data_IF_175358413749
#
_entry.id   IF_175358413749
#
_cell.length_a   1.000
_cell.length_b   1.000
_cell.length_c   1.000
_cell.angle_alpha   90.00
_cell.angle_beta   90.00
_cell.angle_gamma   90.00
#
_symmetry.space_group_name_H-M   'P 1'
#
loop_
_entity.id
_entity.type
_entity.pdbx_description
1 polymer ?
#
# COMPACT_ATOMS: atom_id res chain seq x y z
N UNK A 1 16.13 23.02 26.28
CA UNK A 1 16.07 21.63 26.41
C UNK A 1 14.87 20.81 26.19
N UNK A 2 14.72 20.25 24.68
CA UNK A 2 13.59 20.04 24.08
C UNK A 2 12.62 18.76 24.83
N UNK A 3 11.48 18.75 25.40
CA UNK A 3 10.50 18.06 26.33
C UNK A 3 10.95 16.52 26.15
N UNK A 4 11.06 16.19 24.91
CA UNK A 4 11.74 14.71 24.94
C UNK A 4 13.32 14.44 25.48
N UNK A 5 14.09 15.38 25.35
CA UNK A 5 15.63 15.40 25.78
C UNK A 5 15.15 15.15 27.28
N UNK A 6 14.43 15.95 28.18
CA UNK A 6 13.95 15.97 29.29
C UNK A 6 13.58 14.79 30.44
N UNK A 7 13.08 14.35 29.01
CA UNK A 7 11.73 12.78 29.63
C UNK A 7 12.68 11.85 29.29
N UNK A 8 13.50 11.74 27.88
CA UNK A 8 14.82 10.63 27.50
C UNK A 8 15.78 10.64 28.44
N UNK A 9 16.21 11.75 29.62
CA UNK A 9 17.05 11.84 30.62
C UNK A 9 16.64 11.32 31.90
N UNK A 10 15.58 11.94 32.30
CA UNK A 10 14.82 11.02 33.30
C UNK A 10 14.37 9.59 33.01
N UNK A 11 14.28 8.92 32.40
CA UNK A 11 14.22 7.36 31.81
C UNK A 11 15.21 6.99 32.02
N UNK A 12 16.47 7.58 31.66
CA UNK A 12 18.04 6.98 31.79
C UNK A 12 18.73 6.93 33.50
N UNK A 13 18.00 8.17 33.63
CA UNK A 13 18.59 8.51 35.04
C UNK A 13 18.03 7.23 36.28
N UNK A 14 16.50 7.14 35.47
CA UNK A 14 15.79 5.78 36.46
C UNK A 14 16.23 4.61 36.62
N UNK A 15 16.60 3.88 35.06
CA UNK A 15 17.69 2.89 34.82
C UNK A 15 18.76 3.01 34.09
N UNK A 16 19.78 2.90 34.65
CA UNK A 16 21.30 3.33 33.76
C UNK A 16 21.60 2.43 32.84
N UNK A 17 20.90 1.03 33.16
CA UNK A 17 21.34 -0.53 31.91
C UNK A 17 20.66 0.18 30.43
N UNK A 18 19.85 0.81 30.30
CA UNK A 18 19.04 1.49 28.83
C UNK A 18 19.95 1.77 28.08
N UNK A 19 21.04 2.61 28.89
CA UNK A 19 22.14 2.83 27.91
C UNK A 19 22.88 1.49 27.14
N UNK A 20 22.93 0.64 27.77
CA UNK A 20 23.65 -0.42 27.15
C UNK A 20 22.48 -1.29 26.12
N UNK A 21 21.29 -0.69 26.11
CA UNK A 21 20.13 -1.12 25.28
C UNK A 21 20.25 -0.42 24.33
N UNK A 22 20.15 1.46 24.64
CA UNK A 22 20.12 2.33 23.32
C UNK A 22 21.22 2.26 22.05
N UNK A 23 22.52 1.52 23.00
CA UNK A 23 23.73 1.48 22.32
C UNK A 23 24.00 -0.09 21.44
N UNK A 24 22.88 -0.76 21.91
CA UNK A 24 22.90 -2.14 21.17
C UNK A 24 21.90 -1.75 19.97
N UNK A 25 20.76 -1.37 20.34
CA UNK A 25 19.65 -1.14 19.32
C UNK A 25 19.96 0.24 17.96
N UNK A 26 20.78 1.15 18.49
CA UNK A 26 20.50 2.04 17.77
C UNK A 26 22.00 2.55 17.23
N UNK A 27 22.38 3.47 16.02
CA UNK A 27 23.33 3.89 15.62
C UNK A 27 24.62 4.62 16.49
N UNK A 28 23.93 4.70 17.62
CA UNK A 28 25.49 5.13 18.75
C UNK A 28 26.37 4.71 19.17
N UNK A 29 27.51 5.50 18.55
CA UNK A 29 28.51 4.97 18.66
C UNK A 29 29.24 5.11 20.13
N UNK A 30 28.81 5.55 21.42
CA UNK A 30 29.28 5.41 22.67
C UNK A 30 28.57 6.40 23.33
N UNK A 31 28.51 5.83 24.83
CA UNK A 31 27.98 6.62 26.21
C UNK A 31 28.57 8.45 26.19
N UNK A 32 29.47 8.45 25.61
CA UNK A 32 30.34 10.11 25.48
C UNK A 32 28.91 11.00 24.18
N UNK A 33 28.45 10.55 23.33
CA UNK A 33 27.33 11.06 22.40
C UNK A 33 26.31 10.96 22.76
N UNK A 34 25.75 10.10 23.62
CA UNK A 34 24.67 10.80 24.16
C UNK A 34 24.50 10.96 25.47
N UNK A 35 25.47 11.68 26.12
CA UNK A 35 25.47 12.43 27.02
C UNK A 35 25.72 13.33 26.64
N UNK A 36 26.22 14.01 25.52
CA UNK A 36 26.90 15.09 24.52
C UNK A 36 25.21 15.76 23.90
N UNK A 37 24.25 14.43 23.18
CA UNK A 37 22.89 15.18 22.99
C UNK A 37 22.44 15.71 24.18
N UNK A 38 22.29 15.52 25.21
CA UNK A 38 21.65 15.30 26.49
C UNK A 38 22.17 17.45 27.06
N UNK A 39 23.08 16.96 26.82
CA UNK A 39 23.91 18.37 27.25
C UNK A 39 24.16 19.33 26.35
N UNK A 40 23.40 19.10 25.29
CA UNK A 40 24.47 20.26 24.05
C UNK A 40 22.95 20.68 23.49
N UNK A 41 22.49 21.74 22.92
CA UNK A 41 21.56 22.17 22.00
C UNK A 41 22.02 22.10 20.85
N UNK A 42 23.26 21.58 20.14
CA UNK A 42 24.01 21.59 18.95
C UNK A 42 24.30 20.40 18.68
N UNK A 43 24.37 19.66 19.31
CA UNK A 43 24.24 17.81 18.59
C UNK A 43 22.77 17.43 18.66
N UNK A 44 22.62 16.68 17.67
CA UNK A 44 21.80 16.50 16.76
C UNK A 44 22.10 15.22 16.12
N UNK A 45 21.16 14.25 16.89
CA UNK A 45 21.30 12.86 16.42
C UNK A 45 20.63 12.82 14.69
N UNK A 46 20.74 11.62 14.26
CA UNK A 46 20.42 10.73 12.90
C UNK A 46 18.62 10.53 13.31
N UNK A 47 18.34 10.77 11.86
CA UNK A 47 16.24 10.52 12.45
C UNK A 47 16.16 9.38 12.79
N UNK A 48 17.31 8.13 12.30
CA UNK A 48 16.65 6.78 13.03
C UNK A 48 17.03 6.73 14.25
N UNK A 49 18.58 7.24 14.76
CA UNK A 49 18.52 7.06 15.60
C UNK A 49 17.75 7.42 17.17
N UNK A 50 16.75 8.70 17.23
CA UNK A 50 15.71 9.29 17.54
C UNK A 50 14.42 8.65 17.94
N UNK A 51 14.19 8.38 16.54
CA UNK A 51 13.05 7.38 16.32
C UNK A 51 13.31 5.79 16.85
N UNK A 52 14.12 5.04 16.94
CA UNK A 52 14.79 4.01 17.72
C UNK A 52 15.08 4.20 19.04
N UNK A 53 15.51 5.63 19.25
CA UNK A 53 15.36 5.56 20.62
C UNK A 53 13.83 5.67 21.26
N UNK A 54 13.41 5.99 21.01
CA UNK A 54 11.53 6.96 20.97
C UNK A 54 11.02 5.17 21.38
N UNK A 55 10.75 4.11 20.46
CA UNK A 55 10.24 3.27 19.70
C UNK A 55 11.18 2.11 21.02
N UNK A 56 12.29 2.23 21.52
CA UNK A 56 12.93 1.12 22.88
C UNK A 56 11.92 1.64 23.88
N UNK A 57 11.88 2.90 24.03
CA UNK A 57 11.49 3.39 26.08
C UNK A 57 10.32 3.95 25.70
N UNK A 58 9.29 4.23 24.61
CA UNK A 58 8.17 4.55 25.33
C UNK A 58 7.57 4.17 24.01
N UNK A 59 7.20 3.04 23.17
CA UNK A 59 6.46 2.54 22.14
C UNK A 59 5.33 2.83 22.07
N UNK A 60 4.38 3.10 23.24
CA UNK A 60 3.49 3.56 23.24
C UNK A 60 2.73 5.27 23.17
N UNK A 61 3.98 5.82 23.08
CA UNK A 61 3.88 7.17 23.09
C UNK A 61 4.58 7.71 21.16
N UNK A 62 5.28 6.69 20.67
CA UNK A 62 5.87 6.83 19.72
C UNK A 62 5.67 7.87 18.76
N UNK A 63 4.61 8.01 18.24
CA UNK A 63 3.75 8.94 16.93
C UNK A 63 4.07 10.48 18.02
N UNK A 64 3.26 10.69 19.25
CA UNK A 64 2.76 11.65 20.17
C UNK A 64 4.71 12.48 20.24
N UNK A 65 5.47 11.71 20.77
CA UNK A 65 7.02 11.94 21.20
C UNK A 65 7.91 12.36 19.51
N UNK A 66 7.59 11.91 18.48
CA UNK A 66 7.91 12.05 17.26
C UNK A 66 7.25 13.47 16.45
N UNK A 67 5.99 13.91 16.81
CA UNK A 67 5.25 14.49 16.15
C UNK A 67 6.03 15.68 16.76
N UNK A 68 6.22 15.94 18.48
CA UNK A 68 6.98 16.57 19.04
C UNK A 68 8.36 17.24 18.96
N UNK A 69 9.23 16.07 18.61
CA UNK A 69 10.41 16.06 17.87
C UNK A 69 10.38 16.76 16.90
N UNK A 70 9.60 16.42 15.59
CA UNK A 70 9.68 16.95 14.34
C UNK A 70 9.69 18.37 14.32
N UNK A 71 8.68 18.73 15.54
CA UNK A 71 7.97 20.48 15.23
C UNK A 71 9.51 21.09 15.64
N UNK A 72 10.45 20.70 16.57
CA UNK A 72 11.55 21.02 17.25
C UNK A 72 12.62 21.02 15.79
N UNK A 73 12.62 20.34 15.04
CA UNK A 73 13.69 20.22 14.45
C UNK A 73 13.49 21.96 13.07
N UNK A 74 14.75 22.44 12.99
CA UNK A 74 14.96 23.51 12.18
C UNK A 74 15.11 23.45 10.41
N UNK A 75 14.19 23.99 9.67
CA UNK A 75 13.98 23.93 8.53
C UNK A 75 14.75 24.01 7.27
N UNK A 76 16.49 24.08 7.64
CA UNK A 76 17.27 24.05 7.09
C UNK A 76 18.31 22.56 7.39
N UNK A 77 18.05 21.48 8.18
CA UNK A 77 18.61 20.55 8.52
C UNK A 77 18.04 19.39 7.79
N UNK A 78 18.69 18.33 7.79
CA UNK A 78 18.51 17.38 7.09
C UNK A 78 17.13 16.78 7.42
N UNK A 79 16.78 16.61 8.48
CA UNK A 79 16.28 15.68 9.58
C UNK A 79 14.43 16.26 9.32
N UNK A 80 14.69 17.49 9.08
CA UNK A 80 13.45 18.15 8.88
C UNK A 80 12.91 17.39 7.48
N UNK A 81 13.62 16.87 6.35
CA UNK A 81 12.91 16.02 5.22
C UNK A 81 12.64 14.43 5.46
N UNK A 82 13.52 14.22 6.09
CA UNK A 82 13.19 12.71 6.85
C UNK A 82 11.87 12.76 7.50
N UNK A 83 11.24 13.53 8.46
CA UNK A 83 10.34 13.97 9.30
C UNK A 83 9.00 13.74 8.00
N UNK A 84 8.92 14.41 6.90
CA UNK A 84 8.33 14.14 5.78
C UNK A 84 7.44 12.76 5.59
N UNK A 85 8.68 12.13 5.50
CA UNK A 85 8.64 10.38 5.52
C UNK A 85 7.65 9.53 6.34
N UNK A 86 8.33 9.90 7.52
CA UNK A 86 7.73 9.80 8.98
C UNK A 86 6.45 10.03 8.87
N UNK A 87 6.19 11.32 8.64
CA UNK A 87 4.39 11.82 8.84
C UNK A 87 3.13 11.16 7.48
N UNK A 88 4.22 11.07 6.58
CA UNK A 88 2.96 10.50 5.84
C UNK A 88 3.24 8.83 5.80
N UNK A 89 3.81 7.84 5.91
CA UNK A 89 3.80 6.86 6.51
C UNK A 89 2.75 6.41 7.69
N UNK A 90 2.76 7.54 8.81
CA UNK A 90 1.94 7.35 10.29
C UNK A 90 0.48 8.11 9.57
N UNK A 91 0.16 8.63 8.55
CA UNK A 91 -1.24 9.61 8.28
C UNK A 91 -1.53 10.60 9.56
N UNK A 92 0.01 11.31 9.95
CA UNK A 92 0.32 12.45 10.49
C UNK A 92 -0.04 13.61 9.73
N UNK A 93 -1.31 14.10 8.96
CA UNK A 93 -1.45 14.69 7.86
C UNK A 93 -1.59 16.24 8.14
N UNK A 94 -2.25 16.47 9.03
CA UNK A 94 -1.84 18.20 9.44
C UNK A 94 -0.72 18.41 9.47
N UNK A 95 0.56 17.94 10.67
CA UNK A 95 1.66 18.04 10.73
C UNK A 95 2.66 18.11 9.46
N UNK A 96 1.99 17.03 8.70
CA UNK A 96 2.62 16.84 7.18
C UNK A 96 2.68 18.10 6.63
N UNK A 97 1.29 18.58 6.23
CA UNK A 97 1.07 20.04 5.79
C UNK A 97 1.66 20.51 5.79
N UNK A 98 1.73 21.03 7.66
CA UNK A 98 2.62 21.73 7.84
C UNK A 98 3.74 22.00 7.82
N UNK A 99 4.56 21.07 7.69
CA UNK A 99 5.88 20.65 7.56
C UNK A 99 6.36 21.02 6.38
N UNK A 100 5.99 20.52 4.78
CA UNK A 100 5.38 20.78 3.39
C UNK A 100 5.65 22.39 3.35
N UNK A 101 5.17 23.05 4.07
CA UNK A 101 4.38 24.50 3.78
C UNK A 101 5.52 25.36 4.35
N UNK A 102 6.41 24.83 5.06
CA UNK A 102 7.60 25.53 5.99
C UNK A 102 8.67 25.04 4.77
N UNK A 103 8.99 24.09 4.65
CA UNK A 103 10.22 23.66 3.81
C UNK A 103 10.32 24.33 2.57
N UNK A 104 8.86 23.88 1.66
CA UNK A 104 9.11 25.26 0.30
C UNK A 104 9.52 26.26 0.61
N UNK A 105 9.16 27.42 1.63
CA UNK A 105 9.88 28.06 1.67
C UNK A 105 11.59 28.28 2.09
N UNK A 106 11.97 27.03 2.50
CA UNK A 106 13.96 26.57 3.05
C UNK A 106 14.61 27.23 2.11
N UNK A 107 15.56 27.83 2.51
CA UNK A 107 16.96 28.50 1.30
C UNK A 107 17.57 27.16 1.52
N UNK A 108 17.06 25.93 1.92
CA UNK A 108 17.96 24.44 1.38
C UNK A 108 17.13 24.01 -0.13
N UNK A 109 17.80 24.10 -1.06
CA UNK A 109 16.78 23.77 -1.92
C UNK A 109 17.04 22.05 -2.19
N UNK A 110 17.85 21.06 -1.48
CA UNK A 110 17.56 19.52 -1.07
C UNK A 110 15.93 19.55 -0.77
N UNK A 111 15.97 20.67 0.71
CA UNK A 111 14.93 20.49 1.31
C UNK A 111 13.18 20.77 0.88
N UNK A 112 13.41 21.91 -0.55
CA UNK A 112 12.20 22.48 -0.96
C UNK A 112 11.93 21.27 -1.98
N UNK A 113 13.09 20.96 -2.70
CA UNK A 113 12.79 19.19 -3.43
C UNK A 113 11.71 18.38 -3.22
N UNK A 114 12.27 18.15 -1.60
CA UNK A 114 11.68 16.95 -0.89
C UNK A 114 10.15 17.13 -1.17
N UNK A 115 9.88 18.70 -0.18
CA UNK A 115 8.30 18.83 0.10
C UNK A 115 7.76 19.60 -1.36
N UNK A 116 8.41 19.42 -2.29
CA UNK A 116 7.45 19.55 -3.11
C UNK A 116 7.29 18.36 -4.02
N UNK A 117 7.47 17.27 -3.84
CA UNK A 117 7.20 15.72 -4.06
C UNK A 117 6.50 14.95 -2.99
N UNK A 118 6.63 15.03 -2.18
CA UNK A 118 5.30 15.05 -1.01
C UNK A 118 4.02 15.78 -0.98
N UNK A 119 4.22 17.16 -1.77
CA UNK A 119 3.24 17.79 -1.77
C UNK A 119 2.47 17.26 -2.83
N UNK A 120 2.86 16.81 -4.03
CA UNK A 120 2.46 15.94 -5.01
C UNK A 120 1.80 14.74 -4.60
N UNK A 121 2.05 14.19 -3.98
CA UNK A 121 1.90 12.61 -3.26
C UNK A 121 0.65 13.63 -2.39
N UNK A 122 0.67 14.50 -1.40
CA UNK A 122 -0.02 14.47 -0.72
C UNK A 122 -1.46 15.18 -1.58
N UNK A 123 -1.91 15.80 -2.64
CA UNK A 123 -2.74 16.49 -3.62
C UNK A 123 -3.01 15.34 -4.04
N UNK A 124 -2.37 14.30 -4.74
CA UNK A 124 -3.28 13.10 -5.16
C UNK A 124 -4.01 12.08 -3.72
N UNK A 125 -3.25 11.94 -3.36
CA UNK A 125 -4.15 11.41 -1.65
C UNK A 125 -5.39 12.07 -1.13
N UNK A 126 -5.59 13.44 -1.40
CA UNK A 126 -6.43 14.23 -1.11
C UNK A 126 -7.60 14.29 -2.38
N UNK A 127 -7.79 13.98 -3.05
CA UNK A 127 -8.13 14.26 -5.01
C UNK A 127 -7.73 15.52 -5.15
N UNK A 128 -7.11 16.78 -4.72
CA UNK A 128 -7.22 17.87 -5.07
C UNK A 128 -6.44 17.93 -6.77
N UNK A 129 -5.82 16.98 -6.85
CA UNK A 129 -5.09 16.63 -8.18
C UNK A 129 -5.12 15.69 -8.82
N UNK A 130 -5.54 15.74 -9.93
CA UNK A 130 -5.51 14.14 -10.73
C UNK A 130 -4.21 13.36 -10.73
N UNK A 131 -4.35 12.19 -10.79
CA UNK A 131 -2.97 11.06 -10.84
C UNK A 131 -2.46 11.72 -12.09
N UNK A 132 -3.16 11.67 -13.51
CA UNK A 132 -2.81 12.12 -14.87
C UNK A 132 -1.87 13.86 -14.70
N UNK A 133 -2.51 14.73 -14.00
CA UNK A 133 -1.94 16.16 -13.70
C UNK A 133 -0.77 15.40 -12.77
N UNK A 134 -0.53 14.73 -12.14
CA UNK A 134 0.73 14.65 -10.81
C UNK A 134 1.87 13.77 -11.92
N UNK A 135 1.49 13.29 -12.82
CA UNK A 135 2.89 12.23 -13.66
C UNK A 135 3.05 13.30 -14.89
N UNK A 136 2.25 14.64 -15.37
CA UNK A 136 2.97 15.76 -16.11
C UNK A 136 3.38 16.42 -15.18
N UNK A 137 3.27 16.81 -13.67
CA UNK A 137 4.16 17.50 -12.89
C UNK A 137 5.47 16.39 -12.42
N UNK A 138 5.45 15.24 -11.96
CA UNK A 138 6.51 14.89 -11.67
C UNK A 138 7.91 14.72 -13.12
N UNK A 139 7.31 14.60 -14.16
CA UNK A 139 7.93 14.27 -15.43
C UNK A 139 8.85 15.39 -15.48
N UNK A 140 8.41 17.25 -15.51
CA UNK A 140 8.69 18.03 -15.18
C UNK A 140 10.13 18.19 -14.59
N UNK A 141 10.13 17.76 -13.58
CA UNK A 141 10.83 18.12 -12.27
C UNK A 141 12.73 17.59 -13.12
N UNK A 142 13.32 18.30 -12.55
CA UNK A 142 14.57 18.10 -12.62
C UNK A 142 15.46 18.06 -10.82
N UNK A 143 15.23 16.32 -10.84
CA UNK A 143 15.49 16.04 -9.02
C UNK A 143 17.25 15.82 -8.74
N UNK A 144 17.77 16.64 -7.90
CA UNK A 144 19.22 16.54 -7.38
C UNK A 144 19.34 15.37 -6.31
N UNK A 145 18.39 15.10 -5.60
CA UNK A 145 18.97 13.65 -4.49
C UNK A 145 18.36 12.51 -5.03
N UNK A 146 19.07 11.26 -4.71
CA UNK A 146 18.40 9.92 -4.89
C UNK A 146 17.47 10.05 -4.57
N UNK A 147 17.46 9.98 -3.01
CA UNK A 147 15.61 9.71 -2.86
C UNK A 147 14.84 10.32 -3.47
N UNK A 148 14.96 11.67 -3.65
CA UNK A 148 13.70 12.06 -4.46
C UNK A 148 13.52 11.23 -6.09
N UNK A 149 14.59 11.22 -6.77
CA UNK A 149 14.53 10.39 -7.98
C UNK A 149 14.13 9.02 -7.74
N UNK A 150 14.26 8.09 -6.58
CA UNK A 150 13.61 6.69 -6.10
C UNK A 150 12.07 7.47 -5.86
N UNK A 151 11.77 7.81 -5.38
CA UNK A 151 10.42 8.45 -4.75
C UNK A 151 9.25 8.89 -5.04
N UNK A 152 10.12 9.55 -6.68
CA UNK A 152 9.62 9.80 -7.50
C UNK A 152 9.13 9.00 -8.84
N UNK A 153 9.87 7.70 -8.60
CA UNK A 153 9.20 6.78 -9.31
C UNK A 153 8.20 6.00 -8.93
N UNK A 154 8.18 6.03 -7.79
CA UNK A 154 7.07 5.61 -7.11
C UNK A 154 5.50 6.11 -7.01
N UNK A 155 5.87 7.54 -6.96
CA UNK A 155 4.74 8.55 -6.75
C UNK A 155 4.15 7.58 -8.37
N UNK A 156 5.14 7.74 -9.48
CA UNK A 156 4.69 7.59 -11.00
C UNK A 156 3.69 6.26 -11.16
N UNK A 157 4.54 5.52 -10.43
CA UNK A 157 3.76 3.63 -10.36
C UNK A 157 2.44 3.79 -9.66
N UNK A 158 2.26 4.22 -8.87
CA UNK A 158 1.17 4.68 -8.19
C UNK A 158 0.17 5.84 -8.76
N UNK A 159 0.18 6.55 -9.72
CA UNK A 159 -0.41 7.08 -10.29
C UNK A 159 -0.49 6.79 -11.87
N UNK A 160 0.10 6.07 -11.82
CA UNK A 160 0.27 5.29 -12.98
C UNK A 160 -0.88 3.16 -13.27
N UNK A 161 -0.96 3.43 -12.00
CA UNK A 161 -1.36 1.60 -10.98
C UNK A 161 -2.51 1.14 -12.38
N UNK A 162 -3.80 1.80 -12.22
CA UNK A 162 -4.84 1.67 -13.38
C UNK A 162 -4.92 2.10 -14.60
N UNK A 163 -4.22 2.80 -15.63
CA UNK A 163 -3.99 3.25 -16.49
C UNK A 163 -2.31 2.88 -17.17
N UNK A 164 -1.67 2.39 -16.79
CA UNK A 164 -0.83 1.90 -17.59
C UNK A 164 -1.24 0.07 -17.53
N UNK A 165 -0.23 -0.18 -18.52
CA UNK A 165 0.01 -1.91 -18.32
C UNK A 165 1.03 -2.13 -17.29
N UNK A 166 1.17 -3.21 -16.71
CA UNK A 166 2.05 -3.86 -15.17
C UNK A 166 3.13 -3.93 -15.93
N UNK A 167 3.33 -4.72 -17.25
CA UNK A 167 4.92 -4.87 -17.52
C UNK A 167 5.98 -3.77 -17.32
N UNK A 168 5.47 -2.36 -17.91
CA UNK A 168 6.25 -1.71 -18.42
C UNK A 168 6.64 -0.73 -16.97
N UNK A 169 5.81 -0.56 -15.92
CA UNK A 169 5.66 -0.30 -14.55
C UNK A 169 6.78 -1.02 -13.93
N UNK A 170 6.61 -2.52 -14.32
CA UNK A 170 7.42 -3.43 -13.42
C UNK A 170 9.08 -3.20 -14.15
N UNK A 171 9.28 -2.71 -15.06
CA UNK A 171 10.46 -2.67 -15.65
C UNK A 171 11.17 -1.43 -15.25
N UNK A 172 10.47 -0.59 -15.76
CA UNK A 172 10.45 1.23 -14.92
C UNK A 172 10.92 1.05 -13.71
N UNK A 173 10.04 0.30 -12.53
CA UNK A 173 10.33 0.16 -11.30
C UNK A 173 11.32 -0.76 -10.83
N UNK A 174 11.57 -1.72 -11.52
CA UNK A 174 12.94 -2.71 -10.65
C UNK A 174 14.00 -2.02 -11.00
N UNK A 175 14.32 -0.90 -12.33
CA UNK A 175 15.35 -0.25 -12.50
C UNK A 175 15.69 0.51 -11.62
N UNK A 176 15.30 0.98 -10.64
CA UNK A 176 15.49 1.49 -9.55
C UNK A 176 16.12 0.99 -7.87
N UNK A 177 15.57 -0.53 -8.22
CA UNK A 177 15.94 -1.52 -6.96
C UNK A 177 17.58 -1.44 -6.46
N UNK A 178 18.43 -0.99 -7.48
CA UNK A 178 19.91 -1.07 -7.16
C UNK A 178 20.36 0.14 -6.32
N UNK A 179 19.50 1.44 -6.26
CA UNK A 179 19.81 2.80 -5.97
C UNK A 179 19.22 2.42 -4.00
N UNK A 180 18.48 1.86 -3.80
CA UNK A 180 18.20 1.49 -1.92
C UNK A 180 18.91 1.15 -1.55
N UNK A 181 19.89 0.58 -1.56
CA UNK A 181 21.03 0.26 -1.07
C UNK A 181 21.68 1.41 -0.58
N UNK A 182 21.52 2.54 -1.41
CA UNK A 182 22.71 3.82 -1.46
C UNK A 182 21.77 4.71 -0.76
N UNK A 183 20.98 4.83 -0.14
CA UNK A 183 20.19 5.42 0.69
C UNK A 183 20.88 5.61 2.05
N UNK A 184 21.54 7.09 2.31
CA UNK A 184 21.97 7.36 3.64
C UNK A 184 21.41 6.84 5.18
N UNK A 185 20.45 7.59 5.36
CA UNK A 185 19.71 7.51 6.25
C UNK A 185 18.78 5.74 6.33
N UNK A 186 19.16 5.46 7.08
CA UNK A 186 18.78 4.11 7.62
C UNK A 186 17.10 4.20 7.70
N UNK A 187 16.34 4.95 8.29
CA UNK A 187 15.43 4.78 8.42
C UNK A 187 14.28 4.92 6.95
N UNK A 188 14.76 6.26 6.15
CA UNK A 188 14.57 6.46 5.15
C UNK A 188 14.73 5.67 4.26
N UNK A 189 15.77 5.02 4.25
CA UNK A 189 16.37 3.60 3.33
C UNK A 189 15.49 2.22 3.80
N UNK A 190 14.89 1.90 4.63
CA UNK A 190 13.69 0.65 5.01
C UNK A 190 12.51 1.08 4.79
N UNK A 191 11.73 2.69 5.29
CA UNK A 191 10.59 3.24 4.28
C UNK A 191 10.52 3.10 3.20
N UNK A 192 11.25 3.43 2.17
CA UNK A 192 11.72 3.16 0.91
C UNK A 192 11.71 1.79 -0.05
N UNK A 193 12.63 1.29 1.10
CA UNK A 193 12.40 -0.61 0.81
C UNK A 193 11.21 -0.84 0.68
N UNK A 194 10.39 -0.73 1.82
CA UNK A 194 8.60 -1.18 2.29
C UNK A 194 8.13 -0.67 1.29
N UNK A 195 8.10 0.99 1.22
CA UNK A 195 7.31 0.99 -0.16
C UNK A 195 7.36 0.69 -1.56
N UNK A 196 8.57 0.34 -2.13
CA UNK A 196 9.40 -0.62 -3.10
C UNK A 196 8.62 -1.61 -2.93
N UNK A 197 8.83 -2.54 -1.94
CA UNK A 197 8.30 -3.53 -1.56
C UNK A 197 6.33 -3.85 -1.97
N UNK A 198 6.00 -2.79 -1.33
CA UNK A 198 4.13 -2.65 -1.39
C UNK A 198 3.97 -2.62 -3.35
N UNK A 199 4.66 -1.39 -3.45
CA UNK A 199 4.29 -1.50 -5.03
C UNK A 199 4.62 -2.64 -5.83
N UNK A 200 5.64 -3.05 -6.08
CA UNK A 200 6.50 -4.20 -6.48
C UNK A 200 5.46 -5.66 -6.43
N UNK A 201 5.05 -5.67 -4.91
CA UNK A 201 3.73 -6.72 -4.76
C UNK A 201 2.26 -6.81 -5.37
N UNK A 202 1.76 -5.50 -5.39
CA UNK A 202 1.06 -5.21 -6.20
C UNK A 202 1.17 -5.42 -8.13
N UNK A 203 1.70 -5.10 -8.16
CA UNK A 203 2.36 -5.28 -10.16
C UNK A 203 2.64 -6.57 -9.70
N UNK A 204 3.38 -7.19 -9.18
CA UNK A 204 3.71 -9.11 -9.34
C UNK A 204 2.16 -9.56 -9.22
N UNK A 205 1.18 -9.34 -8.50
CA UNK A 205 0.44 -10.05 -8.54
C UNK A 205 -0.53 -10.13 -9.71
N UNK A 206 -0.88 -8.82 -10.32
CA UNK A 206 -1.41 -8.39 -11.71
C UNK A 206 -0.40 -9.21 -12.62
N UNK A 207 0.65 -9.21 -12.92
CA UNK A 207 1.67 -10.36 -13.90
C UNK A 207 1.58 -11.52 -13.72
N UNK A 208 1.16 -11.91 -12.83
CA UNK A 208 1.63 -13.53 -12.45
C UNK A 208 3.25 -14.38 -11.44
N UNK A 209 3.73 -13.31 -11.26
CA UNK A 209 5.00 -13.29 -10.89
C UNK A 209 5.22 -13.66 -9.21
N UNK A 210 5.04 -14.99 -8.90
CA UNK A 210 4.52 -15.56 -7.82
C UNK A 210 5.64 -15.66 -6.55
N UNK A 211 6.90 -15.78 -7.60
CA UNK A 211 8.19 -15.92 -6.27
C UNK A 211 8.32 -14.34 -6.30
N UNK A 212 8.64 -13.03 -7.05
CA UNK A 212 8.59 -12.23 -6.66
C UNK A 212 8.09 -11.61 -5.87
N UNK A 213 6.58 -11.63 -6.15
CA UNK A 213 5.44 -10.96 -5.28
C UNK A 213 5.76 -11.63 -4.02
N UNK A 214 6.03 -12.95 -3.22
CA UNK A 214 6.38 -13.09 -2.17
C UNK A 214 7.50 -12.75 -1.79
N UNK A 215 9.00 -12.24 -2.54
CA UNK A 215 10.49 -11.81 -2.07
C UNK A 215 10.14 -10.26 -1.79
N UNK A 216 9.67 -9.43 -2.91
CA UNK A 216 8.87 -8.58 -2.06
C UNK A 216 7.92 -7.83 -0.95
N UNK A 217 6.90 -8.63 -0.89
CA UNK A 217 5.68 -8.75 0.06
C UNK A 217 7.07 -8.85 1.42
N UNK A 218 7.95 -9.77 1.52
CA UNK A 218 9.06 -10.49 2.82
C UNK A 218 10.03 -8.69 2.53
N UNK A 219 9.79 -7.76 1.75
CA UNK A 219 10.79 -6.67 2.19
C UNK A 219 9.67 -5.81 2.75
N UNK A 220 8.34 -5.88 2.92
CA UNK A 220 7.38 -5.25 3.61
C UNK A 220 7.11 -5.60 5.12
N UNK A 221 6.75 -7.03 4.96
CA UNK A 221 6.63 -7.25 6.17
C UNK A 221 7.37 -7.72 7.42
N UNK A 222 9.44 -7.62 6.68
CA UNK A 222 10.30 -7.67 7.11
C UNK A 222 10.64 -5.95 7.86
N UNK A 223 10.02 -4.86 7.76
CA UNK A 223 9.94 -3.72 7.87
C UNK A 223 9.88 -3.61 9.58
N UNK A 224 10.30 -2.40 9.97
CA UNK A 224 10.06 -2.08 11.57
C UNK A 224 8.51 -1.16 11.57
N UNK A 225 7.46 -0.81 12.14
CA UNK A 225 6.32 -0.12 12.42
C UNK A 225 5.41 -0.50 10.56
N UNK A 226 4.71 0.87 10.29
CA UNK A 226 4.25 0.59 8.74
C UNK A 226 2.93 -0.37 8.39
N UNK A 227 2.41 -0.36 9.78
CA UNK A 227 1.20 -1.62 9.94
C UNK A 227 0.40 -1.68 8.73
N UNK A 228 0.03 -0.22 8.28
CA UNK A 228 -0.68 0.09 7.11
C UNK A 228 -0.55 -0.46 5.79
N UNK A 229 1.17 -0.84 5.91
CA UNK A 229 1.44 -1.32 4.62
C UNK A 229 1.81 -2.98 4.20
N UNK A 230 2.00 -2.97 5.90
CA UNK A 230 1.69 -4.76 6.04
C UNK A 230 0.48 -4.84 5.93
N UNK A 231 -0.22 -4.41 6.23
CA UNK A 231 -2.25 -4.34 6.02
C UNK A 231 -2.21 -4.99 4.55
N UNK A 232 -1.74 -3.73 3.36
CA UNK A 232 -2.01 -3.97 1.83
C UNK A 232 -0.93 -5.22 1.08
N UNK A 233 -0.11 -4.97 2.17
CA UNK A 233 0.66 -6.33 1.66
C UNK A 233 -0.02 -7.08 1.84
N UNK A 234 -0.78 -7.86 2.53
CA UNK A 234 -1.27 -8.80 2.98
C UNK A 234 -2.56 -9.25 2.33
N UNK A 235 -3.14 -7.90 2.35
CA UNK A 235 -4.47 -8.36 0.93
C UNK A 235 -4.26 -8.57 -0.21
N UNK A 236 -2.96 -8.02 -0.96
CA UNK A 236 -2.35 -8.47 -2.28
C UNK A 236 -1.94 -9.89 -2.30
N UNK A 237 -1.22 -10.18 -1.38
CA UNK A 237 -0.90 -11.73 -1.17
C UNK A 237 -2.15 -12.35 -1.33
N UNK A 238 -3.22 -12.15 -0.42
CA UNK A 238 -4.26 -12.80 -0.26
C UNK A 238 -5.01 -13.39 -1.61
N UNK A 239 -4.96 -11.74 -2.21
CA UNK A 239 -6.03 -11.40 -3.22
C UNK A 239 -5.49 -12.72 -4.32
N UNK A 240 -4.27 -13.08 -4.81
CA UNK A 240 -3.55 -14.02 -5.55
C UNK A 240 -3.83 -15.09 -5.34
N UNK A 241 -4.30 -15.46 -3.59
CA UNK A 241 -4.70 -17.03 -3.64
C UNK A 241 -6.09 -17.43 -3.28
N UNK A 242 -6.90 -16.29 -3.92
CA UNK A 242 -8.75 -16.82 -3.94
C UNK A 242 -8.84 -17.85 -4.74
N UNK A 243 -8.03 -17.62 -5.90
CA UNK A 243 -8.41 -18.56 -7.37
C UNK A 243 -7.92 -20.42 -6.69
N UNK A 244 -6.98 -19.86 -6.41
CA UNK A 244 -5.63 -21.39 -5.79
C UNK A 244 -5.82 -21.92 -4.77
N UNK A 245 -5.60 -21.48 -3.48
CA UNK A 245 -5.96 -21.77 -2.31
C UNK A 245 -6.25 -20.81 -1.23
N UNK A 246 -7.59 -21.41 -0.73
CA UNK A 246 -8.17 -20.87 0.49
C UNK A 246 -7.77 -20.94 1.43
N UNK A 247 -7.34 -21.70 2.10
CA UNK A 247 -6.45 -21.41 3.32
C UNK A 247 -4.99 -20.46 3.78
N UNK A 248 -4.63 -20.47 2.52
CA UNK A 248 -3.29 -19.41 2.40
C UNK A 248 -3.92 -17.90 2.14
N UNK A 249 -5.18 -17.85 1.29
CA UNK A 249 -5.77 -16.51 1.69
C UNK A 249 -6.26 -16.01 2.49
N UNK A 250 -7.28 -16.95 2.87
CA UNK A 250 -7.71 -17.15 4.42
C UNK A 250 -6.47 -16.37 5.64
N UNK A 251 -5.62 -16.56 5.43
CA UNK A 251 -4.45 -16.82 6.80
C UNK A 251 -3.65 -15.54 5.76
N UNK A 252 -3.55 -14.65 5.26
CA UNK A 252 -3.61 -13.40 5.17
C UNK A 252 -4.77 -11.77 5.23
N UNK A 253 -5.53 -12.57 4.87
CA UNK A 253 -6.45 -11.59 4.98
C UNK A 253 -6.54 -11.38 6.94
N UNK A 254 -6.87 -12.75 7.51
CA UNK A 254 -6.87 -12.29 9.20
C UNK A 254 -5.46 -11.79 9.53
N UNK A 255 -4.12 -11.95 8.74
CA UNK A 255 -3.12 -11.06 9.17
C UNK A 255 -3.13 -9.92 8.77
N UNK A 256 -3.77 -9.54 7.67
CA UNK A 256 -4.30 -7.88 7.04
C UNK A 256 -5.32 -7.48 8.59
N UNK A 257 -6.28 -7.87 9.05
CA UNK A 257 -6.76 -7.73 9.94
C UNK A 257 -6.29 -7.09 11.26
N UNK A 258 -5.34 -7.68 11.41
CA UNK A 258 -4.03 -7.64 12.68
C UNK A 258 -3.53 -6.37 12.81
N UNK A 259 -3.25 -5.92 11.18
CA UNK A 259 -2.87 -4.63 11.09
C UNK A 259 -3.62 -3.68 10.63
N UNK A 260 -4.62 -3.55 10.38
CA UNK A 260 -5.52 -3.02 9.85
C UNK A 260 -6.24 -1.65 11.16
N UNK A 261 -6.38 -2.61 12.03
CA UNK A 261 -6.77 -1.21 13.11
C UNK A 261 -8.63 -1.28 12.95
N UNK A 262 -8.74 0.07 12.94
CA UNK A 262 -10.07 0.59 12.72
C UNK A 262 -10.08 1.33 11.25
N UNK A 263 -9.01 0.96 10.59
CA UNK A 263 -9.21 1.66 9.16
C UNK A 263 -9.93 1.24 8.01
N UNK A 264 -10.45 2.14 7.47
CA UNK A 264 -11.24 2.19 6.14
C UNK A 264 -11.07 0.76 5.43
N UNK A 265 -9.62 0.30 5.20
CA UNK A 265 -9.20 -0.99 4.71
C UNK A 265 -9.77 -2.05 5.17
N UNK A 266 -10.50 -1.99 6.58
CA UNK A 266 -11.39 -3.35 7.28
C UNK A 266 -12.44 -4.00 5.96
N UNK A 267 -12.73 -2.64 5.85
CA UNK A 267 -13.74 -2.78 4.15
C UNK A 267 -13.65 -3.89 3.66
N UNK A 268 -12.32 -3.34 2.64
CA UNK A 268 -12.00 -4.22 1.79
C UNK A 268 -11.58 -5.33 2.01
N UNK A 269 -10.87 -5.85 2.93
CA UNK A 269 -10.78 -7.17 3.54
C UNK A 269 -12.08 -7.86 4.15
N UNK A 270 -12.66 -7.40 4.45
CA UNK A 270 -14.24 -8.11 4.08
C UNK A 270 -15.15 -8.54 3.35
N UNK A 271 -14.55 -7.61 2.52
CA UNK A 271 -15.36 -7.81 0.61
C UNK A 271 -14.08 -9.47 0.48
N UNK A 272 -12.98 -9.26 0.31
CA UNK A 272 -11.76 -10.26 -0.35
C UNK A 272 -12.47 -11.49 0.86
N UNK A 273 -13.03 -11.13 1.76
CA UNK A 273 -13.47 -12.65 2.50
C UNK A 273 -14.68 -12.93 2.05
N UNK A 274 -15.22 -12.32 1.89
CA UNK A 274 -17.25 -12.45 1.09
C UNK A 274 -16.86 -13.23 -0.30
N UNK A 275 -15.83 -12.50 -1.10
CA UNK A 275 -15.89 -13.23 -2.48
C UNK A 275 -15.01 -14.80 -2.21
N UNK A 276 -13.94 -14.86 -1.37
CA UNK A 276 -13.63 -16.06 -1.46
C UNK A 276 -13.96 -17.04 -0.85
N UNK A 277 -15.15 -17.08 0.08
CA UNK A 277 -16.29 -17.92 0.96
C UNK A 277 -17.04 -17.96 -0.40
N UNK A 278 -17.76 -17.39 -0.89
CA UNK A 278 -18.55 -17.47 -2.35
C UNK A 278 -17.72 -18.12 -3.18
N UNK A 279 -16.78 -18.23 -3.61
CA UNK A 279 -16.15 -18.86 -4.90
C UNK A 279 -16.09 -20.36 -4.51
N UNK A 280 -15.51 -20.53 -3.15
CA UNK A 280 -15.38 -21.79 -2.85
C UNK A 280 -16.18 -22.54 -2.06
N UNK A 281 -17.50 -21.73 -2.46
CA UNK A 281 -19.03 -22.78 -1.93
C UNK A 281 -19.27 -22.66 -0.50
N UNK A 282 -18.82 -21.51 0.10
CA UNK A 282 -18.87 -21.60 1.99
C UNK A 282 -19.81 -20.39 2.21
N UNK A 283 -20.10 -20.58 3.27
CA UNK A 283 -20.87 -19.25 3.91
C UNK A 283 -20.11 -18.02 4.58
N UNK A 284 -20.39 -16.91 3.54
CA UNK A 284 -19.85 -15.44 3.79
C UNK A 284 -19.44 -14.57 4.95
N UNK A 285 -18.79 -14.25 5.90
CA UNK A 285 -18.74 -13.92 6.99
C UNK A 285 -19.62 -12.44 7.43
N UNK A 286 -19.55 -11.83 6.60
CA UNK A 286 -19.46 -10.22 6.39
C UNK A 286 -19.84 -9.70 5.03
N UNK A 287 -21.54 -10.59 4.55
CA UNK A 287 -22.36 -10.04 3.63
C UNK A 287 -22.88 -8.79 4.25
N UNK A 288 -23.18 -7.77 3.23
CA UNK A 288 -23.80 -6.45 3.69
C UNK A 288 -24.77 -6.54 2.90
N UNK A 289 -26.49 -7.01 3.15
CA UNK A 289 -27.41 -6.91 2.12
C UNK A 289 -27.97 -5.55 1.78
N UNK A 290 -27.74 -4.48 3.09
CA UNK A 290 -28.30 -3.27 3.00
C UNK A 290 -27.64 -1.99 2.17
N UNK A 291 -25.96 -2.22 1.86
CA UNK A 291 -24.95 -1.69 0.89
C UNK A 291 -25.52 -1.56 -0.37
N UNK A 292 -25.89 -0.01 -0.82
CA UNK A 292 -26.04 0.11 -2.13
C UNK A 292 -24.45 0.12 -3.08
N UNK A 293 -23.13 -0.44 -2.55
CA UNK A 293 -22.03 -0.28 -3.11
C UNK A 293 -21.97 -1.21 -4.29
N UNK A 294 -21.80 -0.89 -5.10
CA UNK A 294 -21.71 -2.12 -6.31
C UNK A 294 -20.99 -3.03 -6.06
N UNK A 295 -19.83 -2.93 -5.18
CA UNK A 295 -18.75 -4.58 -4.79
C UNK A 295 -19.41 -5.04 -3.65
N UNK A 296 -20.49 -4.48 -2.69
CA UNK A 296 -21.12 -5.27 -1.94
C UNK A 296 -22.48 -6.07 -2.21
N UNK A 297 -23.00 -4.96 -3.49
CA UNK A 297 -24.34 -5.84 -4.20
C UNK A 297 -23.97 -7.04 -5.24
N UNK A 298 -22.47 -7.08 -5.73
CA UNK A 298 -22.41 -8.52 -6.40
C UNK A 298 -22.04 -9.65 -5.24
N UNK A 299 -21.11 -9.10 -3.86
CA UNK A 299 -21.01 -9.98 -3.05
C UNK A 299 -22.71 -10.92 -2.72
N UNK A 300 -23.53 -10.23 -2.48
CA UNK A 300 -24.65 -10.55 -2.17
C UNK A 300 -25.31 -11.46 -3.47
N UNK A 301 -25.15 -10.64 -4.58
CA UNK A 301 -25.83 -11.63 -5.74
C UNK A 301 -24.84 -13.16 -6.07
N UNK A 302 -23.32 -12.53 -5.84
CA UNK A 302 -23.05 -13.96 -5.74
C UNK A 302 -23.42 -15.32 -5.01
N UNK A 303 -23.39 -14.87 -3.74
CA UNK A 303 -24.10 -15.36 -2.27
C UNK A 303 -25.11 -16.02 -2.96
N UNK A 304 -26.45 -15.68 -3.65
CA UNK A 304 -27.27 -16.09 -4.31
C UNK A 304 -27.55 -17.20 -5.33
N UNK A 305 -25.95 -16.65 -6.12
CA UNK A 305 -25.82 -17.49 -7.37
C UNK A 305 -25.13 -19.52 -6.57
N UNK A 306 -24.38 -19.04 -5.56
CA UNK A 306 -23.97 -20.01 -4.75
C UNK A 306 -25.02 -21.05 -4.06
N UNK A 307 -26.11 -20.43 -3.58
CA UNK A 307 -27.38 -21.25 -3.26
C UNK A 307 -28.33 -21.81 -4.16
N UNK A 308 -27.89 -21.66 -5.74
CA UNK A 308 -28.81 -22.07 -6.56
C UNK A 308 -30.38 -21.09 -7.07
N UNK A 309 -30.22 -19.56 -6.69
CA UNK A 309 -31.03 -19.16 -6.83
C UNK A 309 -30.64 -17.83 -7.54
N UNK A 310 -30.62 -18.48 -8.61
CA UNK A 310 -30.31 -17.33 -10.41
C UNK A 310 -31.67 -16.22 -10.20
N UNK A 311 -32.65 -16.39 -10.10
CA UNK A 311 -33.75 -15.26 -10.51
C UNK A 311 -33.58 -14.38 -9.18
N UNK A 312 -32.98 -14.23 -7.73
CA UNK A 312 -33.11 -13.42 -6.95
C UNK A 312 -31.23 -12.96 -7.25
N UNK A 313 -30.17 -13.49 -7.92
CA UNK A 313 -29.39 -13.05 -7.99
C UNK A 313 -29.32 -12.12 -9.09
N UNK A 314 -30.11 -12.28 -10.11
CA UNK A 314 -31.00 -11.71 -11.34
C UNK A 314 -30.84 -10.52 -11.00
N UNK A 315 -32.23 -10.15 -10.10
CA UNK A 315 -32.90 -9.16 -9.46
C UNK A 315 -31.87 -8.51 -8.79
N UNK A 316 -30.84 -8.61 -8.07
CA UNK A 316 -30.01 -7.86 -7.43
C UNK A 316 -28.97 -7.56 -8.44
N UNK A 317 -28.32 -8.33 -9.41
CA UNK A 317 -27.75 -7.35 -10.39
C UNK A 317 -28.27 -6.30 -10.74
N UNK A 318 -29.22 -6.67 -11.54
CA UNK A 318 -30.76 -5.49 -11.97
C UNK A 318 -30.78 -4.18 -11.58
N UNK A 319 -30.55 -3.96 -10.11
CA UNK A 319 -30.74 -3.21 -9.20
C UNK A 319 -29.55 -1.97 -9.34
N UNK A 320 -28.72 -2.56 -10.17
CA UNK A 320 -26.92 -1.63 -10.37
C UNK A 320 -27.39 -0.88 -12.05
N UNK A 321 -26.94 0.77 -11.62
CA UNK A 321 -26.81 1.12 -12.83
C UNK A 321 -25.67 0.74 -13.72
N UNK A 322 -25.82 -0.03 -14.87
CA UNK A 322 -24.11 0.02 -16.05
C UNK A 322 -24.01 1.31 -15.76
N UNK A 323 -24.15 2.18 -15.97
CA UNK A 323 -23.64 3.85 -16.59
C UNK A 323 -22.57 4.33 -15.40
N UNK A 324 -23.07 3.66 -13.97
CA UNK A 324 -22.10 3.97 -12.97
C UNK A 324 -21.20 3.51 -12.82
N UNK A 325 -21.21 1.95 -13.14
CA UNK A 325 -20.01 0.89 -13.11
C UNK A 325 -18.79 1.45 -13.50
N UNK A 326 -17.76 1.50 -13.08
CA UNK A 326 -16.31 1.51 -12.93
C UNK A 326 -16.02 -0.16 -14.39
N UNK A 327 -14.98 -0.03 -15.31
CA UNK A 327 -14.31 -0.51 -15.82
C UNK A 327 -14.27 -2.29 -14.99
N UNK A 328 -13.48 -2.13 -14.00
CA UNK A 328 -13.91 -3.36 -13.07
C UNK A 328 -14.73 -3.91 -12.61
N UNK A 329 -15.77 -3.15 -12.13
CA UNK A 329 -17.10 -3.33 -11.70
C UNK A 329 -18.31 -4.06 -12.88
N UNK A 330 -17.59 -3.25 -14.13
CA UNK A 330 -18.66 -4.45 -14.86
C UNK A 330 -17.95 -5.61 -15.76
N UNK A 331 -16.64 -6.02 -15.64
CA UNK A 331 -16.08 -7.21 -15.46
C UNK A 331 -16.96 -7.93 -14.47
N UNK A 332 -16.74 -7.86 -13.44
CA UNK A 332 -16.99 -8.71 -12.51
C UNK A 332 -18.70 -8.78 -12.67
N UNK A 333 -19.92 -7.98 -12.92
CA UNK A 333 -20.99 -7.55 -12.57
C UNK A 333 -21.31 -8.89 -14.04
N UNK A 334 -20.47 -8.78 -15.13
CA UNK A 334 -20.78 -9.75 -16.59
C UNK A 334 -20.45 -11.39 -16.20
N UNK A 335 -19.64 -11.20 -15.40
CA UNK A 335 -19.12 -12.88 -14.51
C UNK A 335 -20.33 -13.25 -13.52
N UNK A 336 -20.92 -12.61 -13.28
CA UNK A 336 -22.31 -12.93 -12.26
C UNK A 336 -23.36 -13.10 -12.81
N UNK A 337 -23.33 -12.27 -14.14
CA UNK A 337 -25.00 -12.23 -14.69
C UNK A 337 -24.48 -13.80 -15.11
N UNK A 338 -23.04 -14.31 -16.02
CA UNK A 338 -23.42 -15.46 -16.42
C UNK A 338 -22.78 -16.53 -15.78
N UNK A 339 -22.72 -16.50 -14.36
CA UNK A 339 -22.65 -17.94 -14.03
C UNK A 339 -24.59 -18.06 -13.51
N UNK A 340 -25.20 -16.96 -12.69
CA UNK A 340 -26.57 -16.59 -12.52
C UNK A 340 -27.33 -17.45 -13.95
N UNK A 341 -27.38 -16.97 -15.24
CA UNK A 341 -28.13 -17.54 -16.19
C UNK A 341 -27.26 -18.72 -16.82
N UNK A 342 -26.00 -19.20 -16.68
CA UNK A 342 -25.45 -20.26 -17.42
C UNK A 342 -25.26 -19.67 -19.04
N UNK A 343 -24.63 -18.04 -19.08
CA UNK A 343 -24.50 -18.21 -20.07
C UNK A 343 -23.47 -17.49 -21.10
N UNK A 344 -22.49 -18.12 -21.74
CA UNK A 344 -21.38 -18.17 -22.55
C UNK A 344 -20.85 -16.47 -23.03
N UNK A 345 -21.67 -15.52 -23.31
CA UNK A 345 -21.69 -14.35 -24.07
C UNK A 345 -20.94 -13.47 -22.77
N UNK A 346 -21.81 -13.36 -21.51
CA UNK A 346 -21.13 -12.77 -20.53
C UNK A 346 -20.02 -13.20 -20.18
N UNK A 347 -19.36 -14.13 -19.94
CA UNK A 347 -18.08 -14.64 -19.81
C UNK A 347 -17.38 -14.01 -20.51
N UNK A 348 -17.00 -14.08 -21.97
CA UNK A 348 -16.28 -13.63 -23.24
C UNK A 348 -16.17 -11.95 -22.66
N UNK A 349 -17.24 -11.13 -22.86
CA UNK A 349 -17.41 -9.87 -22.10
C UNK A 349 -16.50 -9.40 -21.01
N UNK A 350 -16.69 -10.17 -19.72
CA UNK A 350 -15.96 -10.44 -18.76
C UNK A 350 -14.31 -10.17 -18.86
N UNK A 351 -14.29 -11.68 -19.88
CA UNK A 351 -12.99 -11.40 -20.24
C UNK A 351 -12.38 -10.27 -21.09
N UNK A 352 -12.84 -10.01 -22.26
CA UNK A 352 -13.02 -8.37 -22.81
C UNK A 352 -12.29 -7.74 -21.55
N UNK A 353 -13.51 -7.10 -20.75
CA UNK A 353 -13.40 -6.01 -19.64
C UNK A 353 -12.10 -6.25 -19.01
N UNK A 354 -11.89 -7.53 -18.17
CA UNK A 354 -10.82 -7.62 -17.65
C UNK A 354 -9.33 -7.22 -18.97
N UNK A 355 -9.26 -8.25 -19.73
CA UNK A 355 -8.26 -7.26 -20.43
C UNK A 355 -7.66 -5.88 -20.70
N UNK A 356 -8.79 -5.25 -20.92
CA UNK A 356 -8.71 -3.75 -20.83
C UNK A 356 -8.18 -3.42 -19.76
N UNK A 357 -8.51 -3.50 -18.62
CA UNK A 357 -7.60 -2.68 -17.80
C UNK A 357 -6.75 -3.78 -16.79
N UNK A 358 -5.95 -4.52 -17.56
CA UNK A 358 -4.67 -5.64 -17.17
C UNK A 358 -4.91 -6.32 -15.98
N UNK A 359 -6.20 -6.82 -15.66
CA UNK A 359 -6.68 -7.79 -14.63
C UNK A 359 -6.01 -9.24 -14.65
N UNK A 360 -5.57 -9.75 -15.00
CA UNK A 360 -4.89 -11.15 -15.61
C UNK A 360 -5.51 -12.39 -14.48
N UNK A 361 -5.02 -12.12 -13.13
CA UNK A 361 -5.49 -12.87 -12.05
C UNK A 361 -6.81 -13.31 -12.01
N UNK A 362 -7.91 -11.82 -12.02
CA UNK A 362 -9.27 -11.99 -11.65
C UNK A 362 -9.66 -12.85 -12.95
N UNK A 363 -9.14 -12.40 -14.78
CA UNK A 363 -9.54 -12.95 -15.78
C UNK A 363 -9.69 -14.15 -15.85
N UNK A 364 -8.95 -15.05 -15.17
CA UNK A 364 -9.50 -16.72 -14.53
C UNK A 364 -10.67 -17.01 -13.99
N UNK A 365 -11.39 -16.22 -13.52
CA UNK A 365 -12.85 -16.42 -13.00
C UNK A 365 -13.31 -17.03 -14.27
N UNK A 366 -13.95 -16.07 -15.40
CA UNK A 366 -14.72 -16.54 -16.77
C UNK A 366 -13.84 -17.34 -17.35
N UNK A 367 -12.80 -17.98 -17.55
CA UNK A 367 -12.10 -18.73 -17.78
C UNK A 367 -12.25 -19.84 -17.42
N UNK A 368 -12.53 -20.20 -16.10
CA UNK A 368 -12.66 -20.87 -15.23
C UNK A 368 -13.89 -21.93 -15.42
N UNK A 369 -15.19 -20.73 -15.33
CA UNK A 369 -16.55 -21.00 -15.78
C UNK A 369 -16.65 -21.59 -17.07
N UNK A 370 -16.35 -21.02 -18.54
CA UNK A 370 -16.11 -21.21 -19.82
C UNK A 370 -15.46 -22.73 -19.31
N UNK A 371 -14.42 -23.35 -19.25
CA UNK A 371 -14.38 -24.36 -18.55
C UNK A 371 -15.01 -25.42 -18.40
N UNK A 372 -15.53 -25.12 -17.34
CA UNK A 372 -16.32 -25.95 -16.43
C UNK A 372 -17.93 -26.27 -17.55
N UNK A 373 -18.26 -25.38 -18.36
CA UNK A 373 -19.47 -25.67 -19.32
C UNK A 373 -19.16 -26.12 -20.56
N UNK A 374 -17.58 -26.83 -20.81
CA UNK A 374 -17.29 -27.89 -21.53
C UNK A 374 -16.51 -27.09 -22.81
N UNK A 375 -16.01 -25.75 -22.57
CA UNK A 375 -15.45 -24.60 -23.73
C UNK A 375 -14.05 -25.81 -24.30
N UNK A 376 -14.11 -25.41 -25.58
CA UNK A 376 -12.65 -25.88 -26.16
C UNK A 376 -11.67 -25.30 -25.68
N UNK A 377 -10.78 -26.15 -25.05
CA UNK A 377 -8.99 -25.81 -24.93
C UNK A 377 -8.08 -25.11 -25.58
N UNK A 378 -8.89 -24.96 -26.73
CA UNK A 378 -7.56 -24.03 -27.53
C UNK A 378 -8.66 -22.68 -27.49
N UNK A 379 -9.02 -22.37 -27.44
CA UNK A 379 -10.48 -21.57 -27.46
C UNK A 379 -9.91 -20.62 -25.88
N UNK A 380 -10.04 -21.64 -24.93
CA UNK A 380 -9.32 -21.30 -23.56
C UNK A 380 -8.02 -20.77 -23.54
N UNK A 381 -6.87 -21.09 -24.31
CA UNK A 381 -5.75 -21.01 -24.48
C UNK A 381 -5.91 -19.29 -25.06
N UNK A 382 -6.05 -19.37 -26.49
CA UNK A 382 -6.47 -18.27 -26.79
C UNK A 382 -7.06 -17.22 -26.46
N UNK A 383 -7.69 -17.09 -25.10
CA UNK A 383 -8.29 -16.35 -24.36
C UNK A 383 -7.29 -15.80 -23.62
N UNK A 384 -6.41 -16.90 -23.04
CA UNK A 384 -5.60 -16.91 -21.56
C UNK A 384 -4.28 -16.06 -22.59
N UNK A 385 -4.20 -15.97 -23.55
CA UNK A 385 -2.70 -14.94 -24.36
C UNK A 385 -3.42 -13.81 -24.58
N UNK A 386 -2.58 -12.89 -24.06
CA UNK A 386 -2.37 -11.14 -23.89
C UNK A 386 -2.80 -11.08 -25.52
N UNK A 387 -4.16 -10.36 -25.46
CA UNK A 387 -4.03 -9.77 -26.94
C UNK A 387 -2.81 -8.51 -27.30
N UNK A 388 -2.35 -8.58 -27.93
CA UNK A 388 -0.71 -7.67 -28.15
C UNK A 388 -1.30 -6.33 -28.19
#
# INVERSE_FOLDING_TARGET
MSDLKRLLLKKIESDASLVNVLLKSTELKSHSQLKKYFNSTKEVLEFSTVLKIIQELFPSSEIELMCDYIKSIPTYKRQARYALEYLSCNRQDELLDEIIAKLLRSFNRKNREWAMIYRIDRRVSIGDLSPKDALNQLQSLTLLTKEMKIFSNYQRSYCAFNTYPFQEQYEELKSVESSLSKIKDSYVQESYTARYGLIMTAICVHLEKNSEMLRYGQLVLGCNGQDIMKCLTHIQIGNSYIISHFDNAIFHFNKAMEYCGQDTKLLEIKRSLNFIHNFWGKQPPYLNKDSKNPSDVHEVAFYYIQQGNSMKAMSILQSLDWEELSKSQKAFHLYFRGLALNERSYFFDSIRYFNEISMKNYRKLPLIALKKMGEDNSIIQALEQDMA
#
